data_IF_751517749152
#
_entry.id   IF_751517749152
#
_cell.length_a   1.000
_cell.length_b   1.000
_cell.length_c   1.000
_cell.angle_alpha   90.00
_cell.angle_beta   90.00
_cell.angle_gamma   90.00
#
_symmetry.space_group_name_H-M   'P 1'
#
loop_
_entity.id
_entity.type
_entity.pdbx_description
1 polymer ?
#
# COMPACT_ATOMS: atom_id res chain seq x y z
N UNK A 1 3.47 14.68 3.23
CA UNK A 1 5.35 13.59 2.93
C UNK A 1 5.16 13.13 2.02
N UNK A 2 6.10 13.39 0.45
CA UNK A 2 6.71 13.20 -0.67
C UNK A 2 6.38 11.31 -0.42
N UNK A 3 6.97 10.81 0.59
CA UNK A 3 7.41 9.33 0.30
C UNK A 3 6.44 8.63 1.23
N UNK A 4 5.14 9.13 2.06
CA UNK A 4 4.36 8.88 3.22
C UNK A 4 5.69 8.77 4.42
N UNK A 5 4.85 7.51 5.02
CA UNK A 5 5.35 7.18 6.58
C UNK A 5 6.65 6.47 6.27
N UNK A 6 7.54 6.37 7.05
CA UNK A 6 8.44 6.17 6.91
C UNK A 6 9.06 4.60 7.15
N UNK A 7 7.63 3.89 7.84
CA UNK A 7 7.43 2.44 8.15
C UNK A 7 6.36 2.38 7.89
N UNK A 8 5.50 1.49 7.38
CA UNK A 8 4.22 1.14 7.15
C UNK A 8 3.81 -0.38 6.61
N UNK A 9 3.01 -1.27 7.35
CA UNK A 9 2.21 -2.41 6.52
C UNK A 9 1.39 -2.49 5.29
N UNK A 10 1.56 -2.82 4.18
CA UNK A 10 0.58 -3.00 3.03
C UNK A 10 0.06 -4.74 3.09
N UNK A 11 -0.64 -4.76 2.12
CA UNK A 11 -1.22 -5.92 1.55
C UNK A 11 -1.14 -5.53 -0.09
N UNK A 12 -0.59 -6.77 -0.35
CA UNK A 12 -0.94 -7.04 -2.18
C UNK A 12 -2.07 -8.15 -2.19
N UNK A 13 -2.85 -8.12 -2.73
CA UNK A 13 -3.92 -9.09 -3.23
C UNK A 13 -3.85 -9.53 -4.45
N UNK A 14 -3.77 -10.65 -5.20
CA UNK A 14 -4.24 -10.85 -6.26
C UNK A 14 -5.76 -11.72 -6.24
N UNK A 15 -6.79 -11.50 -6.31
CA UNK A 15 -8.14 -11.69 -6.06
C UNK A 15 -8.54 -12.66 -6.85
N UNK A 16 -8.54 -12.36 -8.25
CA UNK A 16 -9.20 -13.69 -9.22
C UNK A 16 -8.55 -13.65 -10.49
N UNK A 17 -7.94 -14.19 -11.11
CA UNK A 17 -8.40 -14.38 -12.82
C UNK A 17 -9.26 -15.30 -13.57
N UNK A 18 -9.71 -13.98 -14.57
CA UNK A 18 -10.48 -14.07 -15.67
C UNK A 18 -9.84 -15.20 -16.74
N UNK A 19 -10.81 -15.99 -16.92
CA UNK A 19 -10.06 -17.03 -17.86
C UNK A 19 -10.89 -17.15 -18.82
N UNK A 20 -10.77 -16.81 -20.21
CA UNK A 20 -11.56 -16.69 -21.94
C UNK A 20 -10.66 -17.58 -22.22
N UNK A 21 -10.90 -19.04 -22.97
CA UNK A 21 -10.56 -19.66 -23.91
C UNK A 21 -10.89 -19.31 -24.99
N UNK A 22 -9.86 -19.00 -25.84
CA UNK A 22 -9.67 -18.33 -27.18
C UNK A 22 -8.93 -19.12 -27.85
N UNK A 23 -7.68 -19.66 -27.62
CA UNK A 23 -6.35 -20.12 -28.12
C UNK A 23 -6.12 -21.68 -28.11
N UNK A 24 -6.89 -21.76 -27.23
CA UNK A 24 -6.60 -23.39 -27.04
C UNK A 24 -8.25 -24.43 -27.82
N UNK A 25 -8.73 -23.76 -28.81
CA UNK A 25 -9.52 -24.34 -29.19
C UNK A 25 -8.70 -25.33 -30.69
N UNK A 26 -7.91 -26.33 -29.92
CA UNK A 26 -7.87 -27.65 -30.62
C UNK A 26 -8.39 -28.15 -30.90
N UNK A 27 -9.35 -28.55 -31.51
CA UNK A 27 -10.89 -29.29 -31.60
C UNK A 27 -10.76 -30.71 -30.86
N UNK A 28 -9.71 -31.40 -30.33
CA UNK A 28 -9.55 -32.39 -30.57
C UNK A 28 -9.66 -32.98 -28.62
N UNK A 29 -9.35 -31.72 -27.74
CA UNK A 29 -9.00 -32.18 -26.55
C UNK A 29 -10.26 -31.60 -24.94
N UNK A 30 -10.73 -30.42 -25.34
CA UNK A 30 -12.47 -30.10 -25.01
C UNK A 30 -12.27 -28.93 -24.93
N UNK A 31 -13.16 -28.57 -24.14
CA UNK A 31 -13.60 -26.99 -24.28
C UNK A 31 -13.08 -26.20 -23.18
N UNK A 32 -12.29 -26.54 -22.22
CA UNK A 32 -11.60 -26.12 -21.08
C UNK A 32 -10.58 -25.85 -20.87
N UNK A 33 -9.95 -24.88 -19.87
CA UNK A 33 -8.87 -24.25 -19.78
C UNK A 33 -7.95 -24.56 -18.54
N UNK A 34 -7.27 -25.08 -18.37
CA UNK A 34 -6.87 -25.03 -17.22
C UNK A 34 -5.24 -24.50 -16.92
N UNK A 35 -5.75 -23.15 -15.84
CA UNK A 35 -5.20 -22.15 -15.96
C UNK A 35 -4.07 -22.85 -14.35
N UNK A 36 -3.03 -22.90 -15.16
CA UNK A 36 -1.93 -22.68 -13.57
C UNK A 36 -1.10 -21.39 -13.36
N UNK A 37 -0.77 -21.02 -12.63
CA UNK A 37 -0.02 -19.51 -12.29
C UNK A 37 0.97 -19.42 -10.62
N UNK A 38 1.88 -19.44 -11.14
CA UNK A 38 3.20 -19.17 -10.34
C UNK A 38 2.95 -17.24 -9.72
N UNK A 39 2.66 -17.07 -8.70
CA UNK A 39 2.96 -15.49 -8.11
C UNK A 39 4.13 -14.81 -7.54
N UNK A 40 4.42 -14.32 -7.97
CA UNK A 40 6.49 -13.51 -7.38
C UNK A 40 5.77 -12.87 -6.86
N UNK A 41 6.56 -11.67 -5.31
CA UNK A 41 6.22 -10.37 -4.79
C UNK A 41 7.83 -10.26 -4.24
N UNK A 42 8.29 -9.19 -4.42
CA UNK A 42 10.21 -8.93 -4.37
C UNK A 42 9.73 -7.64 -3.08
N UNK A 43 9.93 -7.92 -2.55
CA UNK A 43 10.07 -6.24 -1.75
C UNK A 43 11.75 -5.89 -1.75
N UNK A 44 11.83 -4.86 -2.02
CA UNK A 44 13.13 -3.72 -2.16
C UNK A 44 12.97 -2.46 -1.27
N UNK A 45 13.56 -2.79 0.16
CA UNK A 45 13.20 -1.42 0.94
C UNK A 45 14.92 -2.10 2.10
N UNK A 46 14.39 -1.26 3.17
CA UNK A 46 14.97 -0.53 4.36
C UNK A 46 15.45 -2.51 4.95
N UNK A 47 14.30 -3.33 4.65
CA UNK A 47 14.26 -4.33 5.85
C UNK A 47 15.38 -5.67 5.45
N UNK A 48 15.06 -5.79 3.92
CA UNK A 48 17.08 -6.53 3.58
C UNK A 48 17.69 -5.99 2.99
N UNK A 49 17.97 -4.74 2.47
CA UNK A 49 19.15 -3.93 2.19
C UNK A 49 19.52 -2.93 2.66
N UNK A 50 20.78 -2.97 3.18
CA UNK A 50 21.27 -1.23 3.29
C UNK A 50 22.33 -1.21 2.45
N UNK A 51 23.29 0.22 3.12
CA UNK A 51 24.07 0.69 2.28
C UNK A 51 25.33 -0.27 2.58
N UNK A 52 26.13 -0.60 1.92
CA UNK A 52 27.90 -0.56 1.68
C UNK A 52 28.78 -0.52 0.67
N UNK A 53 29.21 0.61 1.27
CA UNK A 53 30.24 1.58 0.46
C UNK A 53 29.46 2.31 -0.37
N UNK A 54 29.61 2.20 -1.75
CA UNK A 54 28.87 2.77 -2.59
C UNK A 54 27.85 1.86 -3.42
N UNK A 55 27.46 0.71 -2.68
CA UNK A 55 26.48 -0.31 -3.62
C UNK A 55 25.37 -0.60 -2.01
N UNK A 56 24.03 -1.60 -2.78
CA UNK A 56 23.26 -2.20 -1.62
C UNK A 56 23.90 -3.41 -1.08
N UNK A 57 24.21 -3.83 -0.35
CA UNK A 57 24.64 -5.17 0.94
C UNK A 57 22.69 -5.88 0.77
N UNK A 58 22.75 -6.88 1.86
CA UNK A 58 21.48 -7.36 2.03
C UNK A 58 21.08 -8.39 0.91
N UNK A 59 19.82 -8.67 1.36
CA UNK A 59 18.85 -9.55 0.27
C UNK A 59 17.39 -9.03 0.04
N UNK A 60 17.08 -8.75 -0.88
CA UNK A 60 15.94 -8.34 -0.71
C UNK A 60 14.92 -9.52 -0.06
N UNK A 61 13.06 -9.30 -0.32
CA UNK A 61 12.83 -10.10 0.36
C UNK A 61 11.63 -10.89 -0.08
N UNK A 62 11.63 -12.14 -0.45
CA UNK A 62 10.72 -13.22 -1.69
C UNK A 62 9.41 -13.65 -0.62
N UNK A 63 8.43 -13.29 -1.67
CA UNK A 63 6.96 -14.31 -1.59
C UNK A 63 7.32 -14.96 -2.61
N UNK A 64 7.75 -15.74 -2.65
CA UNK A 64 7.56 -17.00 -3.95
C UNK A 64 6.11 -18.26 -3.31
N UNK A 65 6.18 -18.80 -4.51
CA UNK A 65 5.13 -20.09 -4.29
C UNK A 65 5.71 -21.43 -3.40
N UNK A 66 5.29 -21.94 -2.85
CA UNK A 66 6.31 -22.56 -1.85
C UNK A 66 5.50 -24.83 -2.79
N UNK A 67 5.01 -24.47 -3.11
CA UNK A 67 4.51 -25.73 -4.06
C UNK A 67 4.22 -25.37 -5.62
N UNK A 68 3.59 -26.60 -6.31
CA UNK A 68 2.89 -26.59 -7.18
C UNK A 68 1.57 -26.62 -6.84
N UNK A 69 0.88 -25.76 -7.06
CA UNK A 69 -0.55 -25.85 -6.05
C UNK A 69 -1.78 -25.94 -7.37
N UNK A 70 -0.96 -26.55 -8.11
CA UNK A 70 -2.49 -27.16 -9.28
C UNK A 70 -3.17 -26.41 -9.85
N UNK A 71 -4.37 -26.40 -11.24
CA UNK A 71 -5.04 -25.29 -11.55
C UNK A 71 -5.79 -24.68 -10.36
N UNK A 72 -6.11 -23.50 -10.86
CA UNK A 72 -6.63 -22.76 -10.14
C UNK A 72 -8.38 -23.09 -10.22
N UNK A 73 -8.75 -22.87 -9.08
CA UNK A 73 -10.02 -24.35 -9.06
C UNK A 73 -10.91 -24.99 -10.11
N UNK A 74 -9.90 -25.81 -10.61
CA UNK A 74 -9.69 -26.76 -12.00
C UNK A 74 -10.23 -26.28 -13.07
N UNK A 75 -10.56 -27.24 -13.95
CA UNK A 75 -10.65 -26.77 -15.36
C UNK A 75 -11.98 -25.77 -15.97
N UNK A 76 -11.97 -24.47 -16.56
CA UNK A 76 -12.72 -23.54 -16.92
C UNK A 76 -13.34 -23.14 -18.25
N UNK A 77 -14.23 -23.27 -19.02
CA UNK A 77 -14.61 -23.12 -20.34
C UNK A 77 -14.28 -21.16 -20.74
N UNK A 78 -14.76 -20.39 -19.88
CA UNK A 78 -14.96 -19.38 -19.51
C UNK A 78 -15.63 -18.64 -17.52
N UNK A 79 -14.67 -17.65 -17.36
CA UNK A 79 -15.09 -17.34 -16.20
C UNK A 79 -14.12 -16.41 -15.62
N UNK A 80 -14.28 -16.65 -14.08
CA UNK A 80 -13.57 -16.43 -12.85
C UNK A 80 -13.36 -17.19 -11.92
N UNK A 81 -11.66 -17.60 -11.69
CA UNK A 81 -11.51 -18.01 -10.60
C UNK A 81 -10.89 -17.43 -9.62
N UNK A 82 -11.28 -17.69 -8.57
CA UNK A 82 -10.40 -16.62 -7.07
C UNK A 82 -9.05 -17.58 -7.28
N UNK A 83 -8.46 -16.58 -6.80
CA UNK A 83 -6.99 -17.16 -6.58
C UNK A 83 -6.74 -17.28 -4.98
N UNK A 84 -6.19 -18.43 -4.79
CA UNK A 84 -6.00 -18.95 -3.02
C UNK A 84 -5.13 -17.64 -2.08
N UNK A 85 -5.33 -17.70 -0.97
CA UNK A 85 -4.70 -16.40 -0.36
C UNK A 85 -3.03 -16.58 -0.63
N UNK A 86 -2.79 -18.05 -0.44
CA UNK A 86 -1.54 -18.24 -0.65
C UNK A 86 -0.69 -18.10 -1.50
N UNK A 87 -1.28 -18.41 -2.94
CA UNK A 87 -0.70 -17.61 -4.13
C UNK A 87 -0.77 -16.26 -4.42
N UNK A 88 -1.70 -15.76 -4.09
CA UNK A 88 -2.44 -14.08 -4.35
C UNK A 88 -1.88 -13.36 -3.31
N UNK A 89 -1.90 -13.65 -2.00
CA UNK A 89 -1.93 -12.29 -0.81
C UNK A 89 -0.63 -12.09 -0.29
N UNK A 90 0.17 -11.53 0.05
CA UNK A 90 0.98 -11.13 0.51
C UNK A 90 1.03 -9.99 1.54
N UNK A 91 1.34 -9.97 2.97
CA UNK A 91 0.70 -8.80 4.04
C UNK A 91 2.36 -8.61 4.12
N UNK A 92 2.58 -7.31 4.66
CA UNK A 92 4.31 -7.18 5.02
C UNK A 92 4.51 -5.35 5.74
N UNK A 93 5.41 -5.32 5.75
CA UNK A 93 5.93 -3.58 6.14
C UNK A 93 6.41 -3.66 4.80
N UNK A 94 6.85 -1.92 4.56
CA UNK A 94 8.02 -1.29 3.88
C UNK A 94 8.39 -0.55 4.14
N UNK A 95 9.93 0.34 4.35
CA UNK A 95 9.99 1.01 4.77
C UNK A 95 11.67 1.18 3.78
N UNK A 96 11.83 2.81 3.69
CA UNK A 96 13.17 3.52 3.14
C UNK A 96 14.18 3.20 3.38
N UNK A 97 15.30 2.29 2.13
CA UNK A 97 16.61 2.32 2.47
C UNK A 97 17.44 3.91 2.63
N UNK A 98 18.00 3.62 3.99
CA UNK A 98 18.71 4.92 4.48
C UNK A 98 19.98 4.65 3.49
N UNK A 99 20.71 5.63 3.19
CA UNK A 99 21.37 6.35 2.70
C UNK A 99 22.43 6.88 3.21
N UNK A 100 23.59 6.81 3.20
CA UNK A 100 25.07 8.38 3.82
C UNK A 100 25.62 8.38 2.88
N UNK A 101 25.67 9.92 2.42
CA UNK A 101 26.60 10.17 1.28
C UNK A 101 27.53 11.76 1.94
N UNK A 102 28.79 11.52 2.35
CA UNK A 102 29.78 12.55 3.04
C UNK A 102 29.27 13.70 2.79
N UNK A 103 29.27 14.51 3.85
CA UNK A 103 28.89 15.90 3.70
C UNK A 103 27.25 15.85 3.04
N UNK A 104 26.46 15.08 3.40
CA UNK A 104 25.12 15.44 3.37
C UNK A 104 24.07 14.49 4.27
N UNK A 105 22.82 15.24 4.81
CA UNK A 105 22.25 14.74 5.58
C UNK A 105 21.91 12.98 4.94
N UNK A 106 21.41 11.91 5.52
CA UNK A 106 20.71 11.15 5.27
C UNK A 106 20.07 11.03 4.33
N UNK A 107 19.90 10.21 3.03
CA UNK A 107 19.06 10.55 2.37
C UNK A 107 18.21 8.89 2.56
N UNK A 108 16.64 8.83 2.02
CA UNK A 108 16.20 7.77 2.27
C UNK A 108 15.19 7.75 0.44
N UNK A 109 16.22 6.10 0.08
CA UNK A 109 15.86 5.71 -1.12
C UNK A 109 14.24 5.21 -1.33
N UNK A 110 13.30 5.37 -1.65
CA UNK A 110 11.80 4.62 -1.46
C UNK A 110 11.83 3.46 -1.33
N UNK A 111 11.35 2.58 -0.28
CA UNK A 111 10.71 1.30 -0.64
C UNK A 111 9.94 0.83 -1.95
N UNK A 112 10.14 -0.48 -2.64
CA UNK A 112 9.42 -0.98 -3.46
C UNK A 112 8.45 -2.13 -3.33
N UNK A 113 7.66 -2.71 -3.85
CA UNK A 113 7.37 -3.98 -4.17
C UNK A 113 7.37 -3.55 -5.80
N UNK A 114 7.77 -5.39 -6.11
CA UNK A 114 7.46 -5.66 -7.69
C UNK A 114 6.34 -7.27 -7.42
N UNK A 115 5.55 -7.35 -7.96
CA UNK A 115 4.51 -8.18 -7.91
C UNK A 115 4.63 -8.13 -9.96
N UNK A 116 4.49 -9.87 -9.91
CA UNK A 116 4.72 -10.69 -11.13
C UNK A 116 4.18 -11.89 -10.89
N UNK A 117 3.70 -12.83 -12.04
CA UNK A 117 3.35 -13.80 -12.19
C UNK A 117 3.30 -14.40 -13.48
N UNK A 118 3.95 -16.17 -13.87
CA UNK A 118 3.65 -16.66 -14.56
C UNK A 118 2.24 -17.56 -14.99
N UNK A 119 1.60 -17.24 -15.70
CA UNK A 119 0.61 -18.34 -16.43
C UNK A 119 1.27 -19.45 -17.06
N UNK A 120 0.62 -20.39 -17.01
CA UNK A 120 0.47 -21.33 -17.59
C UNK A 120 -0.66 -22.21 -17.85
N UNK A 121 -0.55 -23.19 -18.84
CA UNK A 121 -1.77 -24.09 -19.47
C UNK A 121 -1.69 -25.52 -18.53
N UNK A 122 -2.09 -26.27 -17.82
CA UNK A 122 -1.25 -27.29 -17.05
C UNK A 122 -2.13 -28.46 -18.34
N UNK A 123 -1.43 -29.27 -19.34
CA UNK A 123 -1.68 -30.29 -20.11
C UNK A 123 -1.38 -31.66 -19.29
N UNK A 124 -0.53 -32.49 -20.17
CA UNK A 124 -0.87 -34.03 -19.62
C UNK A 124 0.99 -33.56 -18.93
N UNK A 125 1.46 -33.13 -18.91
CA UNK A 125 3.05 -32.89 -18.23
C UNK A 125 3.21 -32.97 -17.11
N UNK A 126 4.26 -33.89 -16.53
CA UNK A 126 4.29 -34.57 -15.27
C UNK A 126 4.68 -33.31 -14.07
N UNK A 127 4.07 -34.03 -13.03
CA UNK A 127 3.70 -32.64 -11.72
C UNK A 127 5.34 -32.45 -11.50
N UNK A 128 6.34 -33.59 -11.87
CA UNK A 128 7.60 -32.95 -12.03
C UNK A 128 8.60 -32.42 -12.63
N UNK A 129 8.41 -32.09 -13.73
CA UNK A 129 8.59 -31.43 -14.39
C UNK A 129 8.01 -29.78 -14.21
N UNK A 130 6.77 -29.82 -14.21
CA UNK A 130 6.26 -28.36 -13.75
C UNK A 130 7.03 -27.77 -12.22
N UNK A 131 7.30 -28.77 -11.19
CA UNK A 131 7.87 -28.55 -9.91
C UNK A 131 9.20 -27.89 -10.15
N UNK A 132 10.44 -28.88 -11.21
CA UNK A 132 11.36 -28.62 -11.49
C UNK A 132 11.28 -27.59 -12.58
N UNK A 133 10.75 -26.60 -13.15
CA UNK A 133 10.38 -25.45 -14.14
C UNK A 133 10.09 -24.01 -13.17
N UNK A 134 9.03 -24.51 -11.69
CA UNK A 134 8.83 -23.58 -10.34
C UNK A 134 10.43 -22.68 -10.23
N UNK A 135 10.76 -24.10 -9.40
CA UNK A 135 12.26 -24.07 -8.68
C UNK A 135 13.31 -23.39 -9.84
N UNK A 136 13.47 -23.56 -11.03
CA UNK A 136 14.36 -23.11 -12.25
C UNK A 136 13.76 -21.37 -12.29
N UNK A 137 12.55 -20.89 -12.32
CA UNK A 137 11.88 -19.72 -12.58
C UNK A 137 12.36 -19.30 -11.00
N UNK A 138 12.14 -19.59 -10.25
CA UNK A 138 12.67 -18.82 -8.72
C UNK A 138 14.10 -18.49 -8.54
N UNK A 139 14.99 -19.70 -9.11
CA UNK A 139 16.29 -19.66 -9.26
C UNK A 139 16.56 -18.26 -9.94
N UNK A 140 16.27 -18.50 -11.23
CA UNK A 140 16.22 -16.78 -12.17
C UNK A 140 16.00 -15.82 -11.68
N UNK A 141 14.88 -15.47 -10.94
CA UNK A 141 14.43 -14.41 -10.23
C UNK A 141 14.96 -13.93 -9.78
N UNK A 142 15.48 -14.77 -8.40
CA UNK A 142 16.38 -14.08 -7.55
C UNK A 142 17.69 -14.03 -7.83
N UNK A 143 18.67 -14.25 -8.82
CA UNK A 143 19.62 -14.22 -9.25
C UNK A 143 20.29 -12.98 -9.67
N UNK A 144 18.77 -12.89 -11.15
CA UNK A 144 18.21 -11.15 -11.43
C UNK A 144 18.12 -10.54 -10.96
N UNK A 145 17.49 -10.58 -9.73
CA UNK A 145 17.16 -9.49 -8.75
C UNK A 145 18.61 -9.05 -8.04
N UNK A 146 19.45 -9.99 -7.66
CA UNK A 146 20.13 -10.10 -7.12
C UNK A 146 21.61 -9.42 -7.20
N UNK A 147 21.79 -9.79 -8.95
CA UNK A 147 22.69 -9.52 -10.02
C UNK A 147 22.19 -7.81 -10.21
N UNK A 148 20.93 -7.54 -10.38
CA UNK A 148 20.03 -5.88 -10.72
C UNK A 148 20.78 -5.42 -9.55
N UNK A 149 20.57 -5.12 -8.58
CA UNK A 149 20.66 -4.88 -6.79
C UNK A 149 22.16 -4.47 -6.57
N UNK A 150 22.68 -5.41 -7.22
CA UNK A 150 24.51 -5.26 -6.66
C UNK A 150 25.18 -4.43 -7.87
N UNK A 151 24.65 -4.18 -8.77
CA UNK A 151 24.75 -3.01 -9.88
C UNK A 151 24.48 -1.74 -9.61
N UNK A 152 23.24 -1.58 -9.02
CA UNK A 152 22.89 -0.10 -8.29
C UNK A 152 24.06 0.37 -7.60
N UNK A 153 25.19 1.07 -8.24
CA UNK A 153 25.50 2.26 -7.53
C UNK A 153 24.79 3.04 -7.04
N UNK A 154 24.72 3.26 -6.03
CA UNK A 154 23.84 4.48 -4.65
C UNK A 154 24.44 5.78 -5.46
N UNK A 155 25.87 6.39 -5.20
CA UNK A 155 26.27 7.89 -5.54
C UNK A 155 25.55 7.97 -6.99
N UNK A 156 25.74 7.10 -8.18
CA UNK A 156 25.02 7.54 -9.22
C UNK A 156 23.78 7.42 -9.18
N UNK A 157 23.19 7.06 -8.44
CA UNK A 157 21.71 6.99 -8.36
C UNK A 157 21.00 8.08 -7.83
N UNK A 158 21.95 8.67 -6.86
CA UNK A 158 21.63 10.16 -6.37
C UNK A 158 21.99 11.20 -7.26
N UNK A 159 23.10 10.97 -8.22
CA UNK A 159 23.07 11.83 -9.23
C UNK A 159 22.47 12.18 -10.31
N UNK A 160 22.03 10.68 -10.53
CA UNK A 160 21.14 10.82 -11.70
C UNK A 160 19.93 11.55 -11.51
N UNK A 161 19.55 11.16 -10.11
CA UNK A 161 18.37 12.17 -10.04
C UNK A 161 18.31 13.74 -9.55
N UNK A 162 19.76 13.98 -8.84
CA UNK A 162 19.97 16.01 -9.12
C UNK A 162 19.69 15.96 -10.11
N UNK A 163 20.58 14.93 -11.42
CA UNK A 163 20.07 15.56 -12.57
C UNK A 163 18.73 16.20 -13.50
N UNK A 164 17.69 14.96 -12.71
CA UNK A 164 16.85 14.77 -13.78
C UNK A 164 16.17 16.05 -13.01
N UNK A 165 16.16 16.53 -11.32
CA UNK A 165 15.75 17.42 -10.80
C UNK A 165 15.98 19.20 -11.74
N UNK A 166 17.37 18.75 -11.89
CA UNK A 166 18.07 20.30 -12.49
C UNK A 166 17.41 20.18 -14.24
N UNK A 167 17.27 19.26 -14.84
CA UNK A 167 16.73 19.73 -15.96
C UNK A 167 15.45 19.26 -16.68
N UNK A 168 14.61 18.89 -14.99
CA UNK A 168 13.15 18.95 -15.39
C UNK A 168 12.79 20.60 -15.41
N UNK A 169 11.75 20.71 -16.70
CA UNK A 169 11.11 21.92 -16.89
C UNK A 169 9.71 21.96 -15.83
N UNK A 170 9.21 20.91 -15.52
CA UNK A 170 8.32 20.93 -14.43
C UNK A 170 9.24 21.02 -13.10
N UNK A 171 9.39 21.65 -11.88
CA UNK A 171 9.47 21.76 -10.46
C UNK A 171 9.53 20.16 -10.11
N UNK A 172 10.50 19.31 -10.44
CA UNK A 172 10.40 17.85 -9.43
C UNK A 172 11.43 17.91 -8.15
N UNK A 173 10.47 17.54 -6.94
CA UNK A 173 11.19 16.77 -6.11
C UNK A 173 12.13 15.86 -5.94
N UNK A 174 13.45 16.05 -5.11
CA UNK A 174 14.54 15.07 -5.22
C UNK A 174 13.85 13.63 -4.88
N UNK A 175 12.57 13.29 -4.29
CA UNK A 175 12.21 12.20 -3.46
C UNK A 175 11.34 11.76 -5.03
N UNK A 176 11.07 12.29 -5.85
CA UNK A 176 10.37 11.90 -7.01
C UNK A 176 11.20 11.47 -7.81
N UNK A 177 11.98 12.73 -8.44
CA UNK A 177 13.36 11.97 -9.21
C UNK A 177 14.13 10.68 -8.59
N UNK A 178 14.35 10.61 -7.96
CA UNK A 178 14.61 9.04 -7.21
C UNK A 178 14.18 7.83 -7.37
N UNK A 179 12.40 8.17 -7.50
CA UNK A 179 11.60 7.19 -7.36
C UNK A 179 11.57 6.44 -8.85
N UNK A 180 11.59 8.05 -9.65
CA UNK A 180 11.34 7.57 -11.00
C UNK A 180 13.18 7.12 -11.90
N UNK A 181 14.03 7.38 -11.20
CA UNK A 181 15.41 6.77 -10.86
C UNK A 181 15.35 5.23 -10.96
N UNK A 182 15.03 5.09 -9.51
CA UNK A 182 15.30 4.14 -9.07
C UNK A 182 14.44 2.92 -10.17
N UNK A 183 12.95 3.02 -10.09
CA UNK A 183 11.94 2.68 -10.99
C UNK A 183 12.61 1.99 -13.06
N UNK A 184 13.57 2.98 -13.13
CA UNK A 184 14.12 2.82 -14.84
C UNK A 184 15.44 1.86 -14.21
N UNK A 185 16.32 1.63 -13.26
CA UNK A 185 16.97 0.69 -13.21
C UNK A 185 16.76 -0.44 -12.25
N UNK A 186 15.41 -0.60 -12.16
CA UNK A 186 14.61 -1.80 -11.71
C UNK A 186 13.87 -2.59 -12.86
N UNK A 187 14.13 -2.39 -14.02
CA UNK A 187 13.46 -2.11 -15.41
C UNK A 187 13.43 -4.00 -15.72
N UNK A 188 15.19 -3.96 -15.79
CA UNK A 188 15.37 -5.69 -15.68
C UNK A 188 14.67 -6.75 -15.00
N UNK A 189 14.56 -6.45 -13.59
CA UNK A 189 13.35 -7.18 -12.81
C UNK A 189 11.99 -7.58 -13.38
N UNK A 190 11.47 -6.07 -14.11
CA UNK A 190 9.97 -6.28 -14.50
C UNK A 190 10.32 -7.12 -15.83
N UNK A 191 11.16 -6.51 -16.90
CA UNK A 191 11.13 -7.34 -18.23
C UNK A 191 11.83 -8.93 -17.98
N UNK A 192 12.20 -9.03 -17.03
CA UNK A 192 12.73 -10.63 -16.17
C UNK A 192 11.10 -11.77 -16.79
N UNK A 193 9.85 -11.03 -16.09
CA UNK A 193 8.73 -11.62 -16.14
C UNK A 193 8.25 -11.52 -17.33
N UNK A 194 8.09 -10.61 -18.07
CA UNK A 194 7.82 -10.60 -19.60
C UNK A 194 8.24 -11.60 -20.87
N UNK A 195 10.10 -11.74 -20.27
CA UNK A 195 10.60 -12.42 -21.25
C UNK A 195 11.49 -13.85 -20.86
N UNK A 196 11.82 -13.44 -19.65
CA UNK A 196 12.65 -14.81 -19.15
C UNK A 196 12.42 -16.30 -18.35
N UNK A 197 11.21 -15.07 -17.81
CA UNK A 197 10.62 -16.25 -16.96
C UNK A 197 9.77 -17.04 -17.46
N UNK A 198 9.13 -17.24 -18.13
CA UNK A 198 8.06 -17.93 -19.43
C UNK A 198 8.94 -19.05 -19.89
N UNK A 199 10.19 -18.42 -20.67
CA UNK A 199 10.77 -19.41 -21.42
C UNK A 199 11.91 -20.22 -20.75
N UNK A 200 12.20 -19.41 -19.29
CA UNK A 200 12.85 -20.56 -18.57
C UNK A 200 11.98 -21.71 -17.72
N UNK A 201 10.93 -20.98 -17.75
CA UNK A 201 9.85 -22.51 -17.08
C UNK A 201 9.64 -23.46 -18.65
N UNK A 202 9.26 -23.10 -19.61
CA UNK A 202 9.52 -24.31 -20.44
C UNK A 202 10.61 -24.78 -20.69
N UNK A 203 11.74 -24.01 -20.83
CA UNK A 203 12.54 -24.94 -21.44
C UNK A 203 13.16 -26.02 -20.05
N UNK A 204 12.83 -25.24 -19.14
CA UNK A 204 12.98 -26.81 -17.86
C UNK A 204 12.00 -27.67 -18.02
N UNK A 205 10.45 -27.78 -18.38
CA UNK A 205 9.42 -28.20 -18.98
C UNK A 205 10.39 -29.30 -19.61
N UNK A 206 10.64 -28.83 -20.83
CA UNK A 206 11.27 -29.41 -21.94
C UNK A 206 12.46 -30.77 -21.62
N UNK A 207 13.19 -30.11 -20.88
CA UNK A 207 14.51 -31.20 -20.59
C UNK A 207 14.04 -31.90 -19.42
N UNK A 208 12.84 -32.20 -18.89
CA UNK A 208 12.52 -32.90 -17.83
C UNK A 208 11.01 -33.59 -18.42
N UNK A 209 10.85 -33.99 -19.45
CA UNK A 209 10.34 -34.39 -20.05
C UNK A 209 10.51 -35.42 -20.42
N UNK A 210 10.56 -37.05 -20.08
CA UNK A 210 11.81 -38.18 -20.05
C UNK A 210 11.65 -38.89 -22.13
N UNK A 211 12.71 -39.41 -22.28
CA UNK A 211 12.56 -39.80 -23.73
C UNK A 211 11.42 -40.92 -24.47
N UNK A 212 10.37 -41.33 -23.68
CA UNK A 212 9.15 -41.83 -23.64
C UNK A 212 8.18 -40.76 -23.79
N UNK A 213 8.23 -39.51 -23.18
CA UNK A 213 7.43 -38.48 -23.29
C UNK A 213 7.50 -38.14 -24.60
N UNK A 214 8.71 -37.71 -25.12
CA UNK A 214 9.01 -37.33 -26.45
C UNK A 214 8.37 -37.09 -27.58
N UNK A 215 7.80 -38.74 -27.67
CA UNK A 215 6.91 -39.59 -28.69
C UNK A 215 5.55 -39.35 -28.49
N UNK A 216 5.24 -39.02 -27.42
CA UNK A 216 3.70 -39.58 -26.67
C UNK A 216 3.19 -38.05 -26.33
N UNK A 217 3.68 -37.38 -25.86
CA UNK A 217 3.68 -35.65 -25.33
C UNK A 217 3.77 -34.84 -25.91
N UNK A 218 4.51 -34.95 -26.99
CA UNK A 218 5.02 -33.54 -28.62
C UNK A 218 3.95 -33.22 -29.08
N UNK A 219 2.36 -33.61 -28.73
CA UNK A 219 1.15 -32.99 -28.93
C UNK A 219 0.25 -32.46 -28.14
N UNK A 220 0.63 -32.42 -27.08
CA UNK A 220 -0.12 -31.94 -26.05
C UNK A 220 0.77 -31.36 -25.12
N UNK A 221 1.77 -30.12 -25.04
CA UNK A 221 2.89 -29.52 -24.42
C UNK A 221 1.85 -28.26 -23.54
N UNK A 222 2.61 -27.92 -22.52
CA UNK A 222 1.98 -27.08 -21.65
C UNK A 222 2.48 -25.62 -22.32
N UNK A 223 1.55 -24.90 -22.53
CA UNK A 223 1.90 -23.87 -23.19
C UNK A 223 2.00 -22.48 -22.31
N UNK A 224 3.13 -21.64 -22.65
CA UNK A 224 3.05 -20.41 -21.35
C UNK A 224 1.91 -19.59 -22.04
N UNK A 225 1.15 -19.79 -21.28
CA UNK A 225 -0.63 -18.48 -21.36
C UNK A 225 0.06 -17.07 -21.24
N UNK A 226 1.06 -16.84 -20.72
CA UNK A 226 1.95 -15.78 -20.48
C UNK A 226 2.31 -15.25 -19.08
N UNK A 227 2.47 -13.59 -19.07
CA UNK A 227 3.11 -13.01 -17.52
C UNK A 227 2.08 -11.38 -17.21
N UNK A 228 2.26 -11.50 -15.91
CA UNK A 228 2.04 -9.71 -15.85
C UNK A 228 3.11 -9.57 -14.81
N UNK A 229 3.59 -8.19 -14.76
CA UNK A 229 4.56 -7.45 -13.47
C UNK A 229 3.98 -6.21 -13.57
N UNK A 230 3.77 -6.15 -12.21
CA UNK A 230 3.20 -4.72 -11.38
C UNK A 230 4.24 -4.17 -10.51
N UNK A 231 4.60 -2.92 -10.52
CA UNK A 231 5.19 -2.63 -9.36
C UNK A 231 4.98 -0.80 -8.62
N UNK A 232 4.63 -1.29 -7.14
CA UNK A 232 3.98 -0.24 -6.29
C UNK A 232 5.49 0.49 -5.58
N UNK A 233 5.12 1.64 -6.23
CA UNK A 233 5.91 2.42 -5.04
C UNK A 233 5.56 2.71 -3.48
N UNK A 234 6.68 3.66 -2.09
CA UNK A 234 6.14 3.74 -1.45
C UNK A 234 5.27 4.67 -0.84
N UNK A 235 5.41 5.99 -1.86
CA UNK A 235 4.54 7.19 -1.81
C UNK A 235 2.91 6.73 -2.26
N UNK A 236 3.15 5.97 -3.38
CA UNK A 236 1.77 5.27 -4.00
C UNK A 236 1.15 4.61 -3.09
N UNK A 237 1.40 3.60 -2.63
CA UNK A 237 1.31 2.61 -1.42
C UNK A 237 0.24 3.45 -0.46
N UNK A 238 1.28 4.20 0.12
CA UNK A 238 0.86 5.46 1.54
C UNK A 238 -0.53 6.33 0.98
N UNK A 239 -0.39 6.79 -0.35
CA UNK A 239 -1.97 7.33 -0.45
C UNK A 239 -2.85 5.82 -0.95
N UNK A 240 -2.77 5.23 -1.03
CA UNK A 240 -4.38 4.26 -0.81
C UNK A 240 -4.95 4.33 0.24
N UNK A 241 -4.34 4.77 1.38
CA UNK A 241 -4.86 5.17 2.40
C UNK A 241 -6.27 6.12 2.21
N UNK A 242 -5.60 7.35 1.21
CA UNK A 242 -6.79 8.26 1.04
C UNK A 242 -7.27 7.82 0.07
N UNK A 243 -6.94 7.80 -0.98
CA UNK A 243 -7.68 7.47 -2.11
C UNK A 243 -8.09 6.31 -2.63
N UNK A 244 -7.95 5.12 -1.71
CA UNK A 244 -8.43 4.02 -1.71
C UNK A 244 -7.70 2.79 -2.86
N UNK A 245 -7.92 1.25 -2.26
CA UNK A 245 -6.52 0.93 -3.36
C UNK A 245 -6.61 0.69 -4.23
N UNK A 246 -5.04 0.54 -4.44
CA UNK A 246 -4.39 0.75 -5.74
C UNK A 246 -5.32 -0.70 -6.55
N UNK A 247 -5.91 -0.51 -7.88
CA UNK A 247 -6.46 -1.47 -8.11
C UNK A 247 -5.20 -2.14 -9.07
N UNK A 248 -5.29 -3.66 -9.58
CA UNK A 248 -4.13 -4.64 -10.21
C UNK A 248 -5.45 -4.99 -11.41
N UNK A 249 -5.40 -4.62 -12.41
CA UNK A 249 -6.33 -5.18 -13.48
C UNK A 249 -5.77 -5.36 -14.99
N UNK A 250 -4.71 -6.18 -14.80
CA UNK A 250 -3.41 -6.34 -15.71
C UNK A 250 -3.99 -7.57 -16.56
N UNK A 251 -3.70 -7.53 -17.87
CA UNK A 251 -3.94 -8.48 -19.06
C UNK A 251 -2.33 -9.15 -18.84
N UNK A 252 -3.03 -10.39 -19.47
CA UNK A 252 -1.45 -11.33 -19.38
C UNK A 252 -0.73 -11.57 -20.58
N UNK A 253 0.08 -11.09 -20.77
CA UNK A 253 0.98 -10.41 -21.68
C UNK A 253 1.06 -11.56 -22.72
N UNK A 254 1.34 -11.74 -24.34
CA UNK A 254 1.39 -12.60 -25.14
C UNK A 254 0.01 -13.72 -25.52
N UNK A 255 -1.19 -13.25 -25.25
CA UNK A 255 -2.76 -13.51 -25.91
C UNK A 255 -3.26 -12.49 -25.86
N UNK A 256 -4.75 -12.98 -26.76
CA UNK A 256 -5.40 -11.46 -27.35
C UNK A 256 -6.50 -11.28 -26.00
N UNK A 257 -6.29 -9.95 -26.22
CA UNK A 257 -6.72 -8.98 -24.84
C UNK A 257 -7.75 -9.67 -23.80
N UNK A 258 -8.56 -10.43 -24.60
CA UNK A 258 -9.84 -10.98 -23.65
C UNK A 258 -9.04 -12.22 -23.16
N UNK A 259 -8.35 -12.70 -23.65
CA UNK A 259 -8.18 -13.88 -23.16
C UNK A 259 -7.71 -13.81 -21.46
N UNK A 260 -6.72 -13.05 -21.26
CA UNK A 260 -6.82 -13.69 -19.38
C UNK A 260 -6.39 -12.06 -18.96
N UNK A 261 -7.34 -11.58 -17.31
CA UNK A 261 -6.83 -10.55 -17.20
C UNK A 261 -7.09 -10.88 -15.60
N UNK A 262 -5.55 -10.44 -14.58
CA UNK A 262 -5.80 -10.77 -13.35
C UNK A 262 -6.12 -9.45 -12.59
N UNK A 263 -7.19 -9.64 -11.51
CA UNK A 263 -7.81 -8.90 -10.83
C UNK A 263 -7.06 -8.88 -9.56
N UNK A 264 -6.74 -7.73 -8.96
CA UNK A 264 -6.55 -7.40 -7.65
C UNK A 264 -6.47 -6.12 -6.72
N UNK A 265 -5.38 -5.97 -5.71
CA UNK A 265 -5.09 -4.30 -5.38
C UNK A 265 -3.93 -4.72 -4.45
N UNK A 266 -3.82 -3.20 -4.19
CA UNK A 266 -2.42 -3.14 -3.50
C UNK A 266 -2.85 -1.99 -2.25
N UNK A 267 -2.88 -2.46 -1.15
CA UNK A 267 -2.71 -0.80 -0.38
C UNK A 267 -1.80 -0.89 1.18
N UNK A 268 -1.65 -0.11 1.70
CA UNK A 268 -1.55 0.51 2.96
C UNK A 268 -2.29 0.29 4.03
N UNK A 269 -1.93 -0.30 5.06
CA UNK A 269 -2.62 -0.16 6.38
C UNK A 269 -2.50 0.79 7.63
N UNK A 270 -3.73 2.06 7.62
CA UNK A 270 -3.50 2.63 8.70
C UNK A 270 -4.58 2.67 9.40
N UNK A 271 -4.64 3.03 10.74
CA UNK A 271 -5.69 3.04 11.40
C UNK A 271 -5.33 4.20 11.92
N UNK A 272 -6.74 5.15 12.59
CA UNK A 272 -6.71 6.38 12.94
C UNK A 272 -7.35 5.92 14.89
N UNK A 273 -6.22 6.08 15.57
CA UNK A 273 -6.76 5.18 16.63
C UNK A 273 -6.83 6.78 17.85
N UNK A 274 -7.53 6.93 18.19
CA UNK A 274 -7.97 8.15 19.17
C UNK A 274 -7.44 8.24 20.66
N UNK A 275 -6.34 9.26 20.34
CA UNK A 275 -5.66 9.91 21.27
C UNK A 275 -6.72 9.39 22.51
N UNK A 276 -5.85 9.63 23.55
CA UNK A 276 -6.18 9.66 25.36
C UNK A 276 -6.40 11.04 25.86
N UNK A 277 -7.69 11.44 26.02
CA UNK A 277 -7.35 12.59 26.66
C UNK A 277 -6.54 12.74 28.08
N UNK A 278 -6.29 13.77 28.11
CA UNK A 278 -4.96 14.07 29.23
C UNK A 278 -5.94 13.61 30.80
N UNK A 279 -4.82 12.93 31.60
CA UNK A 279 -6.15 12.75 32.64
C UNK A 279 -6.46 14.44 33.72
N UNK A 280 -6.19 15.04 33.49
CA UNK A 280 -6.67 16.32 34.67
C UNK A 280 -7.77 16.89 34.76
N UNK A 281 -8.51 16.56 35.29
CA UNK A 281 -10.28 16.71 35.46
C UNK A 281 -10.41 17.82 35.15
N UNK A 282 -9.67 18.85 35.00
CA UNK A 282 -9.64 20.31 34.45
C UNK A 282 -8.97 20.36 33.16
N UNK A 283 -9.33 20.87 31.82
CA UNK A 283 -8.59 21.02 31.06
C UNK A 283 -8.98 22.59 30.12
N UNK A 284 -8.18 23.09 29.74
CA UNK A 284 -7.90 24.41 28.80
C UNK A 284 -8.95 23.95 27.78
N UNK A 285 -9.30 24.48 27.23
CA UNK A 285 -9.83 24.97 25.62
C UNK A 285 -8.74 25.86 25.16
N UNK A 286 -8.19 25.58 24.07
CA UNK A 286 -7.46 26.71 23.24
C UNK A 286 -8.18 26.87 22.56
N UNK A 287 -8.74 26.31 21.43
CA UNK A 287 -9.15 26.06 20.13
C UNK A 287 -10.57 25.47 19.94
N UNK A 288 -11.59 25.85 18.86
CA UNK A 288 -12.37 25.15 18.79
C UNK A 288 -12.87 24.64 17.10
N UNK A 289 -13.18 23.65 16.80
CA UNK A 289 -13.91 23.36 15.43
C UNK A 289 -14.91 23.25 14.98
N UNK A 290 -15.26 24.38 14.23
CA UNK A 290 -16.57 25.27 13.73
C UNK A 290 -16.58 24.23 12.06
N UNK A 291 -18.22 23.53 12.31
CA UNK A 291 -18.70 23.15 11.23
C UNK A 291 -19.67 24.40 10.72
N UNK A 292 -19.96 23.99 8.84
CA UNK A 292 -20.87 24.74 8.68
C UNK A 292 -22.39 24.40 8.20
N UNK A 293 -23.54 24.66 9.40
CA UNK A 293 -24.58 24.06 9.31
C UNK A 293 -25.34 25.09 7.73
N UNK A 294 -26.63 24.08 7.09
CA UNK A 294 -26.72 24.29 6.00
C UNK A 294 -27.41 25.96 5.89
N UNK A 295 -27.52 26.66 6.89
CA UNK A 295 -27.81 27.56 7.13
C UNK A 295 -26.59 28.58 6.94
N UNK A 296 -25.58 28.13 6.82
CA UNK A 296 -24.40 29.18 6.53
C UNK A 296 -23.92 29.04 8.28
N UNK A 297 -24.25 29.39 9.42
CA UNK A 297 -23.79 29.20 10.30
C UNK A 297 -22.72 28.70 11.63
N UNK A 298 -21.83 28.58 11.56
CA UNK A 298 -20.78 28.37 12.08
C UNK A 298 -21.42 28.05 13.40
N UNK A 299 -21.13 26.33 13.53
CA UNK A 299 -21.23 25.74 14.86
C UNK A 299 -20.34 25.23 15.45
N UNK A 300 -19.87 25.24 16.87
CA UNK A 300 -18.78 24.72 16.97
C UNK A 300 -19.21 22.87 17.28
N UNK A 301 -18.17 21.98 16.56
CA UNK A 301 -18.63 20.57 16.30
C UNK A 301 -17.45 20.02 17.17
N UNK A 302 -16.19 20.85 17.86
CA UNK A 302 -15.25 20.24 18.32
C UNK A 302 -14.75 21.23 19.34
N UNK A 303 -14.03 20.92 20.32
CA UNK A 303 -13.32 21.57 20.99
C UNK A 303 -11.94 21.13 21.67
N UNK A 304 -10.29 21.76 21.57
CA UNK A 304 -9.68 21.19 22.01
C UNK A 304 -8.50 22.26 22.46
N UNK A 305 -7.16 21.55 22.82
CA UNK A 305 -6.41 22.30 23.81
C UNK A 305 -4.84 21.74 23.93
N UNK A 306 -3.96 22.06 24.30
CA UNK A 306 -3.00 21.39 24.78
C UNK A 306 -2.89 21.20 25.95
N UNK A 307 -2.20 19.41 27.01
CA UNK A 307 -1.87 19.62 28.10
C UNK A 307 -0.63 18.54 28.25
N UNK A 308 -0.10 19.39 29.34
CA UNK A 308 1.39 18.88 29.37
C UNK A 308 2.36 18.51 28.45
N UNK A 309 2.32 19.37 27.34
CA UNK A 309 2.73 19.33 25.78
C UNK A 309 2.07 18.45 24.81
N UNK A 310 1.01 17.57 25.29
CA UNK A 310 0.33 16.62 24.41
C UNK A 310 -1.30 17.29 24.16
N UNK A 311 -1.30 17.40 22.85
CA UNK A 311 -2.65 18.09 22.02
C UNK A 311 -4.16 16.97 22.48
N UNK A 312 -4.47 17.54 22.68
CA UNK A 312 -6.27 16.54 22.68
C UNK A 312 -7.55 17.76 22.07
N UNK A 313 -8.19 16.70 21.74
CA UNK A 313 -9.65 17.52 21.31
C UNK A 313 -10.96 16.41 21.54
N UNK A 314 -12.06 16.95 21.59
CA UNK A 314 -13.68 16.42 21.78
C UNK A 314 -14.32 16.74 20.73
N UNK A 315 -14.85 15.69 20.30
CA UNK A 315 -16.24 16.23 19.69
C UNK A 315 -17.31 17.06 20.50
N UNK A 316 -17.82 17.89 20.21
CA UNK A 316 -19.21 18.67 20.99
C UNK A 316 -19.72 17.39 21.62
N UNK A 317 -20.68 16.89 21.18
CA UNK A 317 -21.52 15.95 22.06
C UNK A 317 -20.76 15.00 23.10
N UNK A 318 -19.49 14.41 23.11
CA UNK A 318 -18.62 13.93 24.04
C UNK A 318 -18.20 14.86 25.31
N UNK A 319 -17.85 16.33 24.65
CA UNK A 319 -17.25 17.13 25.66
C UNK A 319 -18.20 17.78 26.88
N UNK A 320 -19.99 17.57 25.75
CA UNK A 320 -21.15 18.16 26.76
C UNK A 320 -21.15 17.03 27.52
N UNK A 321 -21.44 15.30 27.43
CA UNK A 321 -21.43 14.44 27.86
C UNK A 321 -20.08 14.33 29.20
N UNK A 322 -19.20 14.87 28.80
CA UNK A 322 -18.05 14.49 30.16
C UNK A 322 -18.43 15.82 31.24
N UNK A 323 -19.14 16.82 30.96
CA UNK A 323 -19.74 18.01 31.22
C UNK A 323 -20.67 17.10 32.24
N UNK A 324 -21.80 16.76 31.81
CA UNK A 324 -23.19 16.22 32.49
C UNK A 324 -22.59 15.45 33.32
N UNK A 325 -21.96 14.35 33.17
CA UNK A 325 -21.54 12.97 33.93
C UNK A 325 -20.92 13.71 34.97
N UNK A 326 -20.03 14.71 35.34
CA UNK A 326 -19.34 15.45 36.28
C UNK A 326 -17.85 14.77 36.22
N UNK A 327 -17.56 14.11 34.69
CA UNK A 327 -16.54 13.70 34.74
C UNK A 327 -15.03 14.68 34.62
N UNK A 328 -15.66 15.55 34.07
CA UNK A 328 -14.84 16.97 33.56
C UNK A 328 -15.15 18.32 33.72
N UNK A 329 -14.78 19.19 34.26
CA UNK A 329 -15.09 20.51 33.59
C UNK A 329 -13.79 20.84 32.97
N UNK A 330 -14.70 22.15 31.91
CA UNK A 330 -13.31 22.86 30.52
C UNK A 330 -13.60 24.23 31.29
N UNK A 331 -12.36 25.09 30.72
CA UNK A 331 -12.43 26.84 30.97
C UNK A 331 -11.16 27.16 29.78
N UNK A 332 -12.01 28.13 29.37
CA UNK A 332 -10.97 29.04 28.03
C UNK A 332 -10.04 30.07 28.95
N UNK A 333 -9.09 30.46 28.68
CA UNK A 333 -8.43 31.81 28.98
C UNK A 333 -8.49 32.57 28.01
N UNK A 334 -9.00 33.92 28.61
CA UNK A 334 -8.76 34.73 27.55
C UNK A 334 -7.44 35.77 27.92
N UNK A 335 -7.40 37.15 27.19
CA UNK A 335 -5.64 37.43 26.80
C UNK A 335 -5.20 38.08 28.02
N UNK A 336 -6.10 38.55 28.97
CA UNK A 336 -6.08 39.25 30.39
C UNK A 336 -5.71 38.38 31.41
N UNK A 337 -5.64 36.41 31.13
CA UNK A 337 -5.42 35.89 32.08
C UNK A 337 -6.25 35.33 32.74
N UNK A 338 -7.61 36.10 32.39
CA UNK A 338 -8.93 35.59 33.21
C UNK A 338 -9.56 34.50 32.73
N UNK A 339 -10.01 33.11 33.62
CA UNK A 339 -10.31 32.17 33.13
C UNK A 339 -12.03 31.95 33.25
N UNK A 340 -12.86 31.36 32.26
CA UNK A 340 -14.01 31.39 32.35
C UNK A 340 -14.76 29.83 32.19
N UNK A 341 -15.50 29.59 32.82
CA UNK A 341 -15.85 27.88 32.52
C UNK A 341 -17.15 27.58 31.16
N UNK A 342 -16.71 26.51 30.83
CA UNK A 342 -17.78 25.97 29.72
C UNK A 342 -18.45 25.10 30.33
N UNK A 343 -19.83 25.08 29.98
CA UNK A 343 -21.15 24.20 30.11
C UNK A 343 -21.62 23.86 28.89
N UNK A 344 -22.49 22.69 28.88
CA UNK A 344 -23.04 21.87 28.25
C UNK A 344 -24.66 22.70 28.42
N UNK A 345 -24.85 23.29 27.13
CA UNK A 345 -26.39 23.39 27.30
C UNK A 345 -27.54 22.89 26.09
N UNK A 346 -28.31 22.15 26.96
CA UNK A 346 -29.25 21.35 25.82
C UNK A 346 -30.07 22.32 24.83
N UNK A 347 -29.94 22.20 23.50
CA UNK A 347 -30.67 22.92 22.69
C UNK A 347 -31.75 22.37 21.47
N UNK A 348 -32.09 21.02 22.43
CA UNK A 348 -33.17 20.76 21.95
C UNK A 348 -33.21 18.85 21.91
N UNK A 349 -34.20 19.09 20.75
CA UNK A 349 -33.88 17.05 20.21
C UNK A 349 -33.53 16.55 18.78
N UNK A 350 -32.62 15.83 18.63
CA UNK A 350 -32.42 15.37 17.14
C UNK A 350 -32.54 13.64 17.73
N UNK A 351 -33.01 13.44 15.95
CA UNK A 351 -33.57 12.09 16.32
C UNK A 351 -34.10 11.54 17.28
N UNK A 352 -34.88 12.16 17.76
CA UNK A 352 -35.72 11.33 19.61
C UNK A 352 -34.18 11.52 20.33
N UNK A 353 -33.27 11.90 20.37
CA UNK A 353 -31.89 12.49 21.54
C UNK A 353 -32.00 13.77 21.54
N UNK A 354 -31.73 13.91 22.74
CA UNK A 354 -31.18 15.13 23.24
C UNK A 354 -30.10 15.69 22.58
N UNK A 355 -29.91 17.00 22.27
CA UNK A 355 -28.60 17.50 21.36
C UNK A 355 -27.72 18.54 22.25
N UNK A 356 -26.78 19.10 22.73
CA UNK A 356 -26.60 19.64 23.81
C UNK A 356 -25.21 20.84 22.69
N UNK A 357 -25.30 21.91 23.07
CA UNK A 357 -24.03 22.94 22.42
C UNK A 357 -23.49 23.31 23.61
N UNK A 358 -22.01 23.81 23.45
CA UNK A 358 -21.40 24.45 24.57
C UNK A 358 -21.31 25.85 24.48
N UNK A 359 -20.94 26.65 25.36
CA UNK A 359 -20.92 27.72 25.25
C UNK A 359 -19.98 28.39 26.95
N UNK A 360 -19.50 29.29 26.80
CA UNK A 360 -18.93 30.03 28.03
C UNK A 360 -19.61 30.55 28.82
N UNK A 361 -19.59 30.71 30.27
CA UNK A 361 -20.32 31.67 30.85
C UNK A 361 -20.12 33.31 30.47
N UNK A 362 -21.26 33.94 30.88
CA UNK A 362 -21.09 35.01 30.37
C UNK A 362 -20.72 36.15 31.02
N UNK A 363 -19.92 36.81 29.98
CA UNK A 363 -19.11 38.22 30.84
C UNK A 363 -18.89 39.15 29.81
N UNK A 364 -17.78 39.66 30.14
CA UNK A 364 -17.51 41.17 29.06
C UNK A 364 -16.42 40.72 28.25
N UNK A 365 -16.30 39.61 28.06
CA UNK A 365 -14.62 39.47 27.26
C UNK A 365 -14.96 38.63 26.57
N UNK A 366 -14.96 39.35 24.81
CA UNK A 366 -15.41 38.71 23.91
C UNK A 366 -14.55 37.49 23.33
N UNK A 367 -13.09 37.61 23.94
CA UNK A 367 -12.17 36.74 22.97
C UNK A 367 -12.07 35.38 23.83
N UNK A 368 -12.73 35.31 25.21
CA UNK A 368 -12.93 33.56 25.50
C UNK A 368 -13.88 32.89 25.23
N UNK A 369 -14.57 33.43 24.42
CA UNK A 369 -15.58 33.16 23.37
C UNK A 369 -15.55 31.85 22.88
N UNK A 370 -16.30 30.36 22.76
CA UNK A 370 -16.02 28.98 22.39
C UNK A 370 -15.78 29.79 20.40
N UNK A 371 -16.54 30.44 20.29
CA UNK A 371 -16.82 30.73 18.56
C UNK A 371 -15.43 31.28 18.28
N UNK A 372 -14.92 32.28 18.90
CA UNK A 372 -14.06 33.18 18.86
C UNK A 372 -12.35 33.30 19.05
N UNK A 373 -12.57 31.47 19.81
CA UNK A 373 -11.06 30.84 19.68
C UNK A 373 -10.56 30.42 17.90
N UNK A 374 -9.62 30.39 17.92
CA UNK A 374 -8.80 29.46 16.95
C UNK A 374 -9.09 28.34 16.12
N UNK A 375 -9.40 28.37 15.63
CA UNK A 375 -9.76 26.73 14.23
C UNK A 375 -8.67 25.71 15.35
N UNK A 376 -9.03 24.31 15.83
CA UNK A 376 -7.96 23.53 16.21
C UNK A 376 -6.91 23.10 14.57
N UNK A 377 -6.04 23.16 15.12
CA UNK A 377 -4.90 22.64 13.85
C UNK A 377 -5.36 21.40 13.47
N UNK A 378 -5.37 21.36 12.16
CA UNK A 378 -5.94 19.86 11.39
C UNK A 378 -6.87 19.41 11.68
N UNK A 379 -7.76 20.31 11.84
CA UNK A 379 -9.38 20.26 12.25
C UNK A 379 -9.60 19.66 13.34
N UNK A 380 -8.75 19.50 14.69
CA UNK A 380 -8.90 18.96 16.12
C UNK A 380 -8.73 17.36 16.12
N UNK A 381 -7.98 16.89 14.70
CA UNK A 381 -7.83 15.73 14.67
C UNK A 381 -7.51 14.58 16.02
N UNK A 382 -8.74 14.16 16.29
CA UNK A 382 -8.54 13.68 17.73
C UNK A 382 -7.95 12.11 18.19
N UNK A 383 -7.24 11.60 16.59
CA UNK A 383 -6.62 10.60 16.36
C UNK A 383 -5.37 10.93 16.15
N UNK A 384 -4.59 10.14 16.58
CA UNK A 384 -3.44 9.55 16.20
C UNK A 384 -3.15 8.87 14.58
N UNK A 385 -2.46 9.32 13.90
CA UNK A 385 -2.38 8.18 12.39
C UNK A 385 -1.31 6.83 12.84
N UNK A 386 -1.81 5.96 12.87
CA UNK A 386 -1.13 4.86 13.26
C UNK A 386 -0.55 3.87 12.01
N UNK A 387 0.62 3.71 11.74
CA UNK A 387 0.53 2.80 10.46
C UNK A 387 1.29 1.51 10.94
N UNK A 388 -0.03 0.67 10.80
CA UNK A 388 0.27 -0.79 12.16
C UNK A 388 0.77 -1.75 10.79
#
# INVERSE_FOLDING_TARGET
>A
MVLGPKNFNLTVSLDKLFCFQGDDIDNVMGPESEPYMWVFMIKIDGEGLHQDGNFLAGTPIFKAPTNSHGNIGGSIKYGTRPLPAEVGRWTTSLRPITISVPGQPPIEIPGRIICGGVLLEENLTPNSAIEAARRSTINLIERTVKSTLDSLGLAGLVADAAALVATSSNPLTMDKALQNILARRLKPIQDLFEVAAPSSAVVTILKNLDAGGFLGTAIDRDKPMGTFSQSFGQAELARSTQAGPIEINQKIWNMPEWAYTIHGQAWAHRKLVRRGLPTAARLQIMCSTKGAMLDGARRIVGIGGVEAQKSWGLWRDEAAQQILDGQRTFFVRSASGRETEVFARQGGYYAGRPWYYLQTAADSEEDNNLVNLPDCPNGGSIYDEIWF
#
